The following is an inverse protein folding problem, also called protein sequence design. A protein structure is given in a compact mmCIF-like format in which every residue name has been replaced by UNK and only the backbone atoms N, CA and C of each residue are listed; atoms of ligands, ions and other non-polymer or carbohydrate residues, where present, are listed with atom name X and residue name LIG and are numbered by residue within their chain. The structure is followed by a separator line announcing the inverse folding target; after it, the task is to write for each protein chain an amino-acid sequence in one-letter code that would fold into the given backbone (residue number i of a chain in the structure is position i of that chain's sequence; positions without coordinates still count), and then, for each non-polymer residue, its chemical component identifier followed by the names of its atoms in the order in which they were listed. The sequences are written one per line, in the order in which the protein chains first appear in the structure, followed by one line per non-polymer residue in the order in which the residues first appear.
data_IF_355124132232
#
_entry.id   IF_355124132232
#
_cell.length_a   1.000
_cell.length_b   1.000
_cell.length_c   1.000
_cell.angle_alpha   90.00
_cell.angle_beta   90.00
_cell.angle_gamma   90.00
#
_symmetry.space_group_name_H-M   'P 1'
#
loop_
_entity.id
_entity.type
_entity.pdbx_description
1 polymer ?
#
# COMPACT_ATOMS: atom_id res chain seq x y z
N UNK A 1 -26.18 24.13 -1.20
CA UNK A 1 -25.77 25.02 -0.40
C UNK A 1 -24.36 25.00 -0.30
N UNK A 2 -23.66 23.88 0.57
CA UNK A 2 -22.64 23.18 0.76
C UNK A 2 -21.66 23.14 -0.24
N UNK A 3 -22.10 22.56 -1.24
CA UNK A 3 -21.47 21.92 -2.01
C UNK A 3 -21.28 23.06 -3.04
N UNK A 4 -22.29 23.73 -3.48
CA UNK A 4 -22.18 24.71 -4.14
C UNK A 4 -20.85 25.79 -3.59
N UNK A 5 -20.79 26.18 -2.63
CA UNK A 5 -20.06 26.73 -1.70
C UNK A 5 -18.67 26.45 -2.20
N UNK A 6 -18.33 24.72 -1.74
CA UNK A 6 -17.06 24.31 -2.05
C UNK A 6 -16.71 24.62 -3.50
N UNK A 7 -17.96 24.68 -4.59
CA UNK A 7 -17.21 24.71 -6.08
C UNK A 7 -17.04 25.97 -6.30
N UNK A 8 -17.67 27.33 -5.82
CA UNK A 8 -17.27 28.20 -5.66
C UNK A 8 -15.39 28.86 -4.76
N UNK A 9 -15.12 28.15 -3.87
CA UNK A 9 -14.15 28.57 -3.10
C UNK A 9 -13.23 27.80 -3.87
N UNK A 10 -13.27 26.57 -4.69
CA UNK A 10 -12.31 25.91 -5.33
C UNK A 10 -12.01 26.65 -6.47
N UNK A 11 -13.22 26.86 -7.20
CA UNK A 11 -12.61 27.71 -8.51
C UNK A 11 -11.88 29.44 -8.10
N UNK A 12 -12.40 29.64 -6.94
CA UNK A 12 -11.91 31.36 -7.11
C UNK A 12 -10.36 31.14 -6.27
N UNK A 13 -10.14 30.07 -5.70
CA UNK A 13 -9.15 29.50 -5.14
C UNK A 13 -7.96 29.02 -6.46
N UNK A 14 -8.48 28.80 -7.77
CA UNK A 14 -7.29 28.43 -8.43
C UNK A 14 -5.92 29.21 -8.79
N UNK A 15 -5.99 30.25 -8.72
CA UNK A 15 -4.68 30.56 -8.32
C UNK A 15 -3.94 30.08 -7.08
N UNK A 16 -4.36 30.26 -6.03
CA UNK A 16 -3.10 29.96 -4.86
C UNK A 16 -3.23 28.33 -4.61
N UNK A 17 -4.08 27.31 -5.68
CA UNK A 17 -3.86 25.97 -5.80
C UNK A 17 -2.90 25.75 -6.90
N UNK A 18 -2.95 26.57 -8.10
CA UNK A 18 -1.77 26.47 -8.98
C UNK A 18 -0.57 26.78 -8.30
N UNK A 19 -0.27 27.46 -7.67
CA UNK A 19 0.71 28.24 -6.83
C UNK A 19 1.43 27.30 -5.97
N UNK A 20 0.16 26.66 -5.28
CA UNK A 20 0.91 25.64 -4.50
C UNK A 20 1.17 24.51 -4.77
N UNK A 21 0.95 23.60 -6.12
CA UNK A 21 1.05 22.76 -6.64
C UNK A 21 2.44 23.00 -7.16
N UNK A 22 2.62 24.13 -7.95
CA UNK A 22 3.87 24.41 -8.24
C UNK A 22 5.18 24.58 -7.07
N UNK A 23 4.70 25.18 -5.97
CA UNK A 23 6.11 24.82 -4.77
C UNK A 23 5.49 23.77 -4.28
N UNK A 24 5.22 22.76 -4.44
CA UNK A 24 5.10 21.30 -4.25
C UNK A 24 5.73 20.54 -5.22
N UNK A 25 6.04 20.83 -6.35
CA UNK A 25 6.94 20.83 -7.62
C UNK A 25 8.46 21.09 -7.91
N UNK A 26 8.62 22.53 -6.79
CA UNK A 26 9.92 22.80 -6.68
C UNK A 26 10.32 22.08 -5.53
N UNK A 27 9.71 21.73 -4.30
CA UNK A 27 10.29 20.39 -3.21
C UNK A 27 10.16 19.16 -3.99
N UNK A 28 10.04 18.67 -5.10
CA UNK A 28 10.04 17.79 -5.36
C UNK A 28 9.04 16.66 -5.54
N UNK A 29 7.67 16.92 -4.69
CA UNK A 29 6.81 16.46 -4.26
C UNK A 29 5.50 15.93 -5.33
N UNK A 30 5.79 16.27 -6.36
CA UNK A 30 4.87 16.41 -7.42
C UNK A 30 6.10 16.65 -8.80
N UNK A 31 5.70 15.14 -9.32
CA UNK A 31 6.17 14.91 -11.02
C UNK A 31 6.53 15.72 -12.07
N UNK A 32 7.68 15.66 -12.47
CA UNK A 32 8.27 17.56 -13.53
C UNK A 32 7.34 17.02 -14.95
N UNK A 33 7.48 15.86 -15.35
CA UNK A 33 7.03 15.60 -16.32
C UNK A 33 5.74 15.31 -16.48
N UNK A 34 5.13 14.83 -15.63
CA UNK A 34 3.33 14.46 -15.51
C UNK A 34 2.76 15.43 -15.01
N UNK A 35 3.49 16.56 -14.71
CA UNK A 35 2.98 18.08 -13.62
C UNK A 35 1.36 18.19 -14.65
N UNK A 36 0.82 18.10 -15.54
CA UNK A 36 -0.36 18.49 -16.04
C UNK A 36 -1.49 17.65 -15.78
N UNK A 37 -1.09 16.44 -15.26
CA UNK A 37 -2.04 15.74 -15.04
C UNK A 37 -2.97 15.93 -14.09
N UNK A 38 -2.02 16.82 -12.81
CA UNK A 38 -2.67 17.51 -11.78
C UNK A 38 -3.86 18.97 -11.72
N UNK A 39 -3.57 19.24 -13.59
CA UNK A 39 -4.54 20.00 -13.72
C UNK A 39 -5.56 19.24 -15.13
N UNK A 40 -6.11 18.38 -15.25
CA UNK A 40 -6.87 17.03 -15.95
C UNK A 40 -6.27 16.96 -17.45
N UNK A 41 -5.15 17.22 -17.62
CA UNK A 41 -4.35 17.01 -18.98
C UNK A 41 -3.72 15.97 -19.07
N UNK A 42 -3.88 15.08 -19.66
CA UNK A 42 -3.01 13.62 -19.95
C UNK A 42 -2.73 14.03 -21.74
N UNK A 43 -1.07 13.16 -21.73
CA UNK A 43 -0.79 12.81 -23.23
C UNK A 43 -1.40 11.52 -23.56
N UNK A 44 -2.24 10.28 -22.96
CA UNK A 44 -2.13 9.41 -22.93
C UNK A 44 -3.67 9.27 -23.86
N UNK A 45 -3.54 8.91 -25.42
CA UNK A 45 -5.02 8.55 -26.09
C UNK A 45 -5.49 8.07 -25.43
N UNK A 46 -7.27 8.24 -25.13
CA UNK A 46 -7.65 7.31 -24.68
C UNK A 46 -7.89 5.74 -25.19
N UNK A 47 -8.05 4.71 -25.16
CA UNK A 47 -7.72 3.50 -25.53
C UNK A 47 -9.34 3.46 -26.25
N UNK A 48 -9.59 2.73 -26.94
CA UNK A 48 -11.14 2.30 -27.08
C UNK A 48 -11.73 1.03 -26.73
N UNK A 49 -13.28 1.18 -26.27
CA UNK A 49 -13.78 0.41 -25.66
C UNK A 49 -14.24 0.78 -24.02
N UNK A 50 -14.33 -0.07 -23.45
CA UNK A 50 -15.11 0.26 -21.83
C UNK A 50 -13.90 0.60 -21.31
N UNK A 51 -13.62 1.75 -20.39
CA UNK A 51 -12.61 1.65 -19.66
C UNK A 51 -13.17 1.88 -18.13
N UNK A 52 -12.47 1.28 -16.97
CA UNK A 52 -12.84 1.08 -15.48
C UNK A 52 -11.82 2.00 -15.02
N UNK A 53 -12.32 3.18 -14.86
CA UNK A 53 -11.76 4.33 -13.67
C UNK A 53 -11.31 3.58 -12.04
N UNK A 54 -9.89 3.30 -11.65
CA UNK A 54 -9.95 3.09 -10.29
C UNK A 54 -9.00 3.84 -9.58
N UNK A 55 -10.05 4.64 -8.51
CA UNK A 55 -8.48 5.75 -7.59
C UNK A 55 -8.81 4.65 -6.37
N UNK A 56 -7.08 5.15 -6.16
CA UNK A 56 -6.44 5.00 -4.86
C UNK A 56 -4.90 5.91 -4.52
N UNK A 57 -5.97 6.96 -4.08
CA UNK A 57 -4.80 8.02 -3.23
C UNK A 57 -3.27 7.74 -2.84
N UNK A 58 -3.36 6.37 -2.28
CA UNK A 58 -2.21 6.61 -1.35
C UNK A 58 -1.47 5.06 -2.07
N UNK A 59 0.20 4.63 -1.34
CA UNK A 59 0.67 3.66 -1.67
C UNK A 59 0.00 2.45 -1.15
N UNK A 60 -0.60 2.60 0.02
CA UNK A 60 -1.08 1.14 0.34
C UNK A 60 -2.69 0.99 0.08
N UNK A 61 -3.43 2.14 -0.70
CA UNK A 61 -4.70 2.04 -1.03
C UNK A 61 -4.15 1.16 -2.87
N UNK A 62 -3.22 1.95 -3.54
CA UNK A 62 -3.07 1.10 -4.63
C UNK A 62 -2.54 -0.07 -4.79
N UNK A 63 -1.73 -0.85 -3.43
CA UNK A 63 -1.20 -1.95 -3.57
C UNK A 63 -2.31 -3.17 -3.81
N UNK A 64 -3.48 -2.32 -2.57
CA UNK A 64 -5.07 -3.33 -2.14
C UNK A 64 -5.40 -3.65 -3.65
N UNK A 65 -5.29 -2.73 -4.55
CA UNK A 65 -5.78 -3.23 -5.69
C UNK A 65 -5.43 -3.94 -6.67
N UNK A 66 -3.86 -3.82 -6.66
CA UNK A 66 -3.30 -5.05 -7.62
C UNK A 66 -3.97 -6.09 -7.89
N UNK A 67 -4.36 -7.06 -6.78
CA UNK A 67 -5.12 -8.29 -7.19
C UNK A 67 -6.29 -8.14 -7.47
N UNK A 68 -6.97 -7.05 -7.49
CA UNK A 68 -8.51 -6.92 -8.25
C UNK A 68 -7.96 -6.83 -9.55
N UNK A 69 -7.14 -5.34 -9.86
CA UNK A 69 -6.87 -5.10 -11.25
C UNK A 69 -6.35 -6.89 -11.90
N UNK A 70 -5.61 -7.62 -11.59
CA UNK A 70 -5.40 -8.66 -12.02
C UNK A 70 -6.59 -9.33 -12.76
N UNK A 71 -6.96 -9.61 -11.43
CA UNK A 71 -8.29 -10.57 -11.59
C UNK A 71 -9.63 -9.87 -12.75
N UNK A 72 -9.51 -8.68 -12.50
CA UNK A 72 -10.38 -7.90 -13.82
C UNK A 72 -9.71 -8.42 -15.41
N UNK A 73 -8.70 -8.23 -15.36
CA UNK A 73 -8.03 -8.47 -16.62
C UNK A 73 -7.65 -9.66 -17.21
N UNK A 74 -7.85 -10.38 -15.89
CA UNK A 74 -7.84 -12.23 -16.42
C UNK A 74 -9.12 -12.49 -16.87
N UNK A 75 -10.32 -12.02 -16.36
CA UNK A 75 -11.50 -12.10 -16.77
C UNK A 75 -12.28 -11.80 -17.86
N UNK A 76 -11.77 -10.45 -18.13
CA UNK A 76 -12.23 -9.57 -19.38
C UNK A 76 -10.58 -9.12 -19.56
N UNK A 77 -10.57 -9.56 -20.74
CA UNK A 77 -8.97 -9.60 -21.60
C UNK A 77 -9.23 -8.05 -21.97
N UNK A 78 -10.36 -7.75 -22.59
CA UNK A 78 -11.09 -6.66 -23.28
C UNK A 78 -10.80 -4.99 -22.45
N UNK A 79 -10.97 -5.49 -21.68
CA UNK A 79 -11.12 -4.48 -20.59
C UNK A 79 -9.69 -3.58 -20.48
N UNK A 80 -9.99 -2.49 -20.81
CA UNK A 80 -8.86 -1.07 -20.51
C UNK A 80 -9.30 -0.12 -18.81
N UNK A 81 -8.08 -0.50 -18.21
CA UNK A 81 -7.87 -0.03 -16.45
C UNK A 81 -7.61 1.27 -16.87
N UNK A 82 -8.31 1.92 -16.12
CA UNK A 82 -7.57 3.55 -15.44
C UNK A 82 -7.19 3.61 -14.16
N UNK A 83 -6.17 3.40 -13.61
CA UNK A 83 -5.48 3.29 -12.12
C UNK A 83 -5.47 4.80 -12.12
N UNK A 84 -5.81 5.56 -10.80
CA UNK A 84 -5.03 7.11 -10.39
C UNK A 84 -4.83 6.96 -9.01
N UNK A 85 -4.14 7.49 -9.15
CA UNK A 85 -3.15 7.95 -7.61
C UNK A 85 -2.62 9.00 -7.05
N UNK A 86 -2.71 9.78 -5.80
CA UNK A 86 -1.82 11.12 -5.44
C UNK A 86 -0.62 11.37 -5.28
N UNK A 87 -0.04 10.72 -4.82
CA UNK A 87 1.69 10.92 -4.71
C UNK A 87 2.74 10.58 -6.09
N UNK A 88 3.57 10.71 -6.02
CA UNK A 88 4.75 10.47 -6.56
C UNK A 88 5.42 9.04 -6.46
N UNK A 89 5.21 8.82 -5.08
CA UNK A 89 4.88 7.20 -4.36
C UNK A 89 4.99 6.22 -5.04
N UNK A 90 3.34 6.34 -4.92
CA UNK A 90 2.38 5.71 -5.74
C UNK A 90 2.65 5.21 -6.78
N UNK A 91 2.93 6.05 -7.96
CA UNK A 91 2.88 6.36 -9.32
C UNK A 91 4.34 5.33 -9.51
N UNK A 92 5.88 5.53 -8.56
CA UNK A 92 6.83 4.95 -9.10
C UNK A 92 6.36 3.41 -8.88
N UNK A 93 5.71 2.95 -7.53
CA UNK A 93 5.49 1.49 -7.15
C UNK A 93 5.04 1.38 -8.34
N UNK A 94 3.53 1.70 -8.90
CA UNK A 94 2.70 1.20 -9.50
C UNK A 94 3.25 0.54 -10.74
N UNK A 95 4.39 2.03 -11.52
CA UNK A 95 4.99 1.94 -12.71
C UNK A 95 6.24 0.48 -12.48
N UNK A 96 6.38 0.08 -11.44
CA UNK A 96 7.15 -1.37 -10.94
C UNK A 96 6.10 -2.92 -11.25
N UNK A 97 4.78 -2.50 -11.01
CA UNK A 97 3.91 -3.36 -10.30
C UNK A 97 2.43 -3.79 -11.41
N UNK A 98 2.54 -2.50 -12.35
CA UNK A 98 1.04 -2.94 -13.09
C UNK A 98 1.72 -3.20 -14.69
N UNK A 99 1.07 -4.45 -15.24
CA UNK A 99 1.15 -4.73 -16.25
C UNK A 99 0.92 -3.69 -17.66
N UNK A 100 1.70 -3.81 -18.38
CA UNK A 100 1.29 -3.00 -19.46
C UNK A 100 -0.42 -2.39 -19.93
N UNK A 101 -1.02 -3.27 -19.75
CA UNK A 101 -2.35 -3.15 -20.17
C UNK A 101 -3.21 -2.20 -19.23
N UNK A 102 -2.64 -1.49 -18.17
CA UNK A 102 -2.93 -0.92 -17.27
C UNK A 102 -2.45 0.61 -16.90
N UNK A 103 -3.53 1.75 -17.51
CA UNK A 103 -2.88 3.02 -17.83
C UNK A 103 -2.84 3.85 -16.37
N UNK A 104 -1.53 4.45 -16.26
CA UNK A 104 -1.64 5.05 -14.57
C UNK A 104 -1.77 6.49 -15.30
N UNK A 105 -2.27 7.23 -14.24
CA UNK A 105 -2.48 8.58 -14.10
C UNK A 105 -2.40 9.26 -12.74
N UNK A 106 -1.83 10.70 -12.31
CA UNK A 106 -2.29 11.30 -11.31
C UNK A 106 -3.72 11.74 -11.31
N UNK A 107 -4.38 11.74 -10.61
CA UNK A 107 -5.82 12.49 -10.59
C UNK A 107 -5.66 13.25 -9.89
N UNK A 108 -6.43 14.29 -10.93
CA UNK A 108 -6.92 15.69 -11.18
C UNK A 108 -7.02 16.59 -9.73
N UNK A 109 -6.44 17.27 -8.97
CA UNK A 109 -6.91 18.58 -8.27
C UNK A 109 -8.51 18.74 -8.40
N UNK A 110 -9.06 18.68 -7.16
CA UNK A 110 -10.46 18.50 -7.04
C UNK A 110 -11.47 19.56 -6.93
N UNK A 111 -11.02 20.82 -8.60
CA UNK A 111 -10.81 21.73 -9.12
C UNK A 111 -12.24 21.70 -10.31
N UNK A 112 -13.78 22.07 -10.48
CA UNK A 112 -14.02 21.59 -10.88
C UNK A 112 -14.04 21.54 -12.87
N UNK A 113 -13.18 22.40 -13.21
CA UNK A 113 -12.84 22.55 -14.64
C UNK A 113 -11.92 21.39 -14.79
N UNK A 114 -10.92 21.34 -13.96
CA UNK A 114 -9.85 20.45 -14.05
C UNK A 114 -10.53 18.33 -14.11
N UNK A 115 -11.47 18.81 -13.16
CA UNK A 115 -12.53 17.21 -12.69
C UNK A 115 -13.32 17.06 -14.35
N UNK A 116 -13.95 17.79 -15.17
CA UNK A 116 -14.42 17.79 -16.37
C UNK A 116 -13.24 17.85 -17.12
N UNK A 117 -12.39 18.14 -17.48
CA UNK A 117 -11.35 17.89 -18.37
C UNK A 117 -10.84 16.14 -18.18
N UNK A 118 -10.63 15.56 -17.15
CA UNK A 118 -10.50 14.48 -16.42
C UNK A 118 -11.59 13.51 -17.76
N UNK A 119 -12.62 13.92 -16.95
CA UNK A 119 -13.63 13.14 -17.49
C UNK A 119 -14.16 12.86 -19.09
N UNK A 120 -14.00 13.87 -19.02
CA UNK A 120 -14.78 14.23 -20.55
C UNK A 120 -13.76 13.61 -22.13
N UNK A 121 -12.39 13.52 -21.15
CA UNK A 121 -11.08 12.65 -21.85
C UNK A 121 -11.34 11.61 -21.57
N UNK A 122 -11.04 10.98 -20.75
CA UNK A 122 -11.20 9.50 -20.03
C UNK A 122 -12.75 8.82 -20.61
N UNK A 123 -13.50 9.45 -20.02
CA UNK A 123 -15.38 8.57 -19.91
C UNK A 123 -15.26 7.69 -20.02
N UNK A 124 -14.93 7.25 -18.43
CA UNK A 124 -15.21 5.75 -17.87
C UNK A 124 -16.53 5.30 -17.87
N UNK A 125 -16.75 3.89 -17.92
CA UNK A 125 -17.67 2.95 -17.89
C UNK A 125 -18.28 3.00 -16.65
N UNK A 126 -16.83 2.76 -15.82
CA UNK A 126 -17.39 2.45 -14.37
C UNK A 126 -16.41 2.98 -13.56
N UNK A 127 -16.72 3.81 -12.28
CA UNK A 127 -15.70 4.05 -11.36
C UNK A 127 -15.87 3.07 -10.02
N UNK A 128 -14.51 2.64 -9.55
CA UNK A 128 -14.05 2.14 -8.49
C UNK A 128 -13.45 3.19 -7.78
N UNK A 129 -13.84 3.27 -6.60
CA UNK A 129 -13.10 4.44 -5.74
C UNK A 129 -12.62 4.08 -4.52
N UNK A 130 -11.64 3.78 -4.29
CA UNK A 130 -10.93 3.09 -3.16
C UNK A 130 -11.04 4.41 -1.58
N UNK A 131 -11.43 3.49 -0.64
CA UNK A 131 -11.12 3.71 0.53
C UNK A 131 -12.16 4.80 1.38
N UNK A 132 -11.52 5.94 1.33
CA UNK A 132 -12.45 6.90 2.08
C UNK A 132 -12.57 8.66 1.45
N UNK A 133 -11.50 8.35 0.47
CA UNK A 133 -11.12 10.37 -0.25
C UNK A 133 -12.47 10.77 -0.79
N UNK A 134 -13.11 10.97 0.14
CA UNK A 134 -14.51 11.68 -0.39
C UNK A 134 -13.83 13.13 -1.07
N UNK A 135 -13.88 12.82 -2.74
CA UNK A 135 -13.30 14.41 -3.13
C UNK A 135 -14.74 14.78 -3.88
N UNK A 136 -15.76 16.24 -3.23
CA UNK A 136 -16.85 16.70 -3.80
C UNK A 136 -17.19 16.33 -5.41
N UNK A 137 -16.28 17.16 -5.54
CA UNK A 137 -16.27 17.62 -7.65
C UNK A 137 -16.26 16.54 -8.13
N UNK A 138 -15.59 15.40 -8.43
CA UNK A 138 -14.90 14.40 -8.77
C UNK A 138 -16.14 13.44 -8.53
N UNK A 139 -16.91 13.10 -7.51
CA UNK A 139 -17.54 12.44 -7.15
C UNK A 139 -18.62 12.49 -7.79
N UNK A 140 -19.04 13.95 -7.49
CA UNK A 140 -20.25 14.92 -7.93
C UNK A 140 -20.47 14.43 -9.39
N UNK A 141 -19.23 14.97 -9.96
CA UNK A 141 -18.85 14.69 -11.92
C UNK A 141 -19.35 13.55 -12.80
N UNK A 142 -18.96 12.77 -11.63
CA UNK A 142 -18.88 11.10 -12.11
C UNK A 142 -20.71 10.81 -12.15
N UNK A 143 -21.22 10.67 -10.89
CA UNK A 143 -22.51 10.78 -10.80
C UNK A 143 -23.13 11.37 -11.78
N UNK A 144 -23.11 12.88 -11.74
CA UNK A 144 -23.79 13.58 -12.84
C UNK A 144 -24.05 13.19 -14.13
N UNK A 145 -22.96 12.87 -14.45
CA UNK A 145 -23.22 12.21 -15.62
C UNK A 145 -23.59 10.61 -15.92
N UNK A 146 -24.26 10.01 -15.06
CA UNK A 146 -24.89 8.72 -14.89
C UNK A 146 -23.73 7.50 -14.73
N UNK A 147 -22.20 8.02 -14.53
CA UNK A 147 -21.67 6.35 -14.69
C UNK A 147 -21.52 6.02 -13.24
N UNK A 148 -21.79 4.87 -13.10
CA UNK A 148 -21.72 4.21 -11.79
C UNK A 148 -20.23 4.31 -11.34
N UNK A 149 -20.87 4.14 -9.70
CA UNK A 149 -19.87 4.74 -8.96
C UNK A 149 -19.78 4.03 -8.01
N UNK A 150 -18.55 3.11 -7.59
CA UNK A 150 -19.08 1.84 -6.42
C UNK A 150 -17.72 1.90 -5.53
N UNK A 151 -17.85 2.44 -3.74
CA UNK A 151 -16.95 2.37 -2.96
C UNK A 151 -16.31 1.15 -2.84
N UNK A 152 -15.12 0.97 -3.05
CA UNK A 152 -14.42 -0.54 -2.61
C UNK A 152 -13.52 -0.32 -1.47
N UNK A 153 -13.38 -1.29 -0.70
CA UNK A 153 -12.66 -0.93 0.64
C UNK A 153 -13.16 -0.04 1.69
N UNK A 154 -14.20 -0.03 1.42
CA UNK A 154 -14.30 1.58 2.52
C UNK A 154 -13.78 1.36 4.14
N UNK A 155 -13.30 2.40 4.21
CA UNK A 155 -12.96 2.74 5.44
C UNK A 155 -13.18 3.91 6.46
N UNK A 156 -14.28 3.78 7.44
CA UNK A 156 -14.42 4.68 7.96
C UNK A 156 -13.98 5.11 9.48
N UNK A 157 -12.59 5.33 10.17
CA UNK A 157 -12.21 5.35 11.72
C UNK A 157 -13.35 6.06 12.23
N UNK A 158 -13.60 5.85 13.76
CA UNK A 158 -14.50 6.30 14.64
C UNK A 158 -13.62 8.17 14.49
N UNK A 159 -12.90 8.58 14.60
CA UNK A 159 -12.31 9.70 14.31
C UNK A 159 -12.96 10.48 13.20
N UNK A 160 -12.69 9.61 11.98
CA UNK A 160 -13.47 10.33 10.53
C UNK A 160 -14.83 10.71 10.60
N UNK A 161 -15.49 9.49 11.27
CA UNK A 161 -17.21 9.39 11.75
C UNK A 161 -17.44 10.56 12.43
N UNK A 162 -17.29 10.50 13.49
CA UNK A 162 -17.53 11.90 14.32
C UNK A 162 -17.04 13.48 13.51
N UNK A 163 -15.93 13.25 12.87
CA UNK A 163 -15.37 15.01 11.61
C UNK A 163 -16.82 14.69 11.04
N UNK A 164 -17.37 13.73 10.20
CA UNK A 164 -18.43 13.78 8.94
C UNK A 164 -19.45 14.24 9.42
N UNK A 165 -19.87 13.56 10.99
CA UNK A 165 -21.38 14.01 11.65
C UNK A 165 -21.31 15.23 11.34
N UNK A 166 -19.95 16.27 11.61
CA UNK A 166 -20.21 17.71 11.89
C UNK A 166 -20.57 18.38 10.57
N UNK A 167 -19.97 17.70 9.66
CA UNK A 167 -20.22 17.92 7.99
C UNK A 167 -21.22 16.90 7.55
N UNK A 168 -22.36 16.12 8.10
CA UNK A 168 -23.26 15.37 7.37
C UNK A 168 -24.49 15.91 6.70
N UNK A 169 -24.64 17.75 5.74
CA UNK A 169 -25.31 17.26 5.13
C UNK A 169 -24.16 17.39 3.57
N UNK A 170 -23.16 17.36 3.57
CA UNK A 170 -21.95 17.42 2.64
C UNK A 170 -21.50 15.89 2.49
N UNK A 171 -21.58 14.83 3.62
CA UNK A 171 -21.21 13.42 3.47
C UNK A 171 -22.19 13.15 3.19
N UNK A 172 -23.43 13.26 3.10
CA UNK A 172 -25.24 12.33 3.19
C UNK A 172 -25.21 12.91 1.35
N UNK A 173 -24.37 14.55 0.98
CA UNK A 173 -24.74 14.64 -0.70
C UNK A 173 -23.88 13.82 -0.99
N UNK A 174 -22.66 13.38 -1.08
CA UNK A 174 -21.43 12.79 -1.46
C UNK A 174 -21.49 11.40 -1.46
N UNK A 175 -22.26 10.72 -0.52
CA UNK A 175 -22.20 9.12 -0.02
C UNK A 175 -23.86 8.66 -1.06
N UNK A 176 -24.63 9.53 -1.41
CA UNK A 176 -25.84 9.40 -2.40
C UNK A 176 -25.48 9.15 -3.78
N UNK A 177 -24.29 9.67 -3.90
CA UNK A 177 -23.93 9.26 -5.51
C UNK A 177 -23.28 8.33 -5.92
N UNK A 178 -22.74 7.16 -4.73
CA UNK A 178 -22.30 5.82 -4.92
C UNK A 178 -23.90 5.18 -5.20
N UNK A 179 -23.09 4.02 -6.09
CA UNK A 179 -24.02 3.15 -6.72
C UNK A 179 -24.37 1.98 -5.29
N UNK A 180 -23.17 1.75 -4.92
CA UNK A 180 -22.58 0.61 -3.75
C UNK A 180 -21.78 1.29 -2.97
N UNK A 181 -21.75 0.44 -1.71
CA UNK A 181 -20.36 0.87 -0.96
C UNK A 181 -20.17 -0.25 0.22
N UNK A 182 -18.77 -0.56 -0.27
CA UNK A 182 -18.88 -1.99 0.21
C UNK A 182 -16.95 -1.69 0.72
N UNK A 183 -18.04 -1.74 2.20
CA UNK A 183 -16.83 -1.81 3.66
C UNK A 183 -16.02 -2.60 3.96
N UNK A 184 -15.02 -2.54 4.27
CA UNK A 184 -14.02 -3.57 5.14
C UNK A 184 -14.38 -4.60 6.34
N UNK A 185 -15.06 -3.40 6.70
CA UNK A 185 -15.89 -4.35 8.55
C UNK A 185 -17.23 -3.93 8.35
N UNK A 186 -17.85 -5.11 9.18
CA UNK A 186 -19.71 -4.33 9.05
C UNK A 186 -19.16 -3.17 9.93
N UNK A 187 -18.71 -2.65 11.17
CA UNK A 187 -18.49 -1.59 11.34
C UNK A 187 -18.31 -0.29 10.62
N UNK A 188 -17.62 -0.45 9.61
CA UNK A 188 -16.72 0.37 8.91
C UNK A 188 -18.67 0.78 7.59
N UNK A 189 -19.29 -0.45 7.64
CA UNK A 189 -20.45 -0.36 6.19
C UNK A 189 -21.20 0.23 7.26
N UNK A 190 -21.48 0.34 8.47
CA UNK A 190 -22.56 0.25 9.66
C UNK A 190 -22.49 2.46 9.45
N UNK A 191 -21.40 2.69 9.69
CA UNK A 191 -20.65 4.00 9.60
C UNK A 191 -21.14 4.95 8.55
N UNK A 192 -20.72 3.89 7.32
CA UNK A 192 -21.62 4.26 5.85
C UNK A 192 -23.06 4.52 6.00
N UNK A 193 -23.64 3.41 5.93
CA UNK A 193 -25.31 4.06 6.47
C UNK A 193 -25.35 5.12 7.09
N UNK A 194 -25.26 5.08 8.33
CA UNK A 194 -25.68 5.98 9.34
C UNK A 194 -25.57 7.79 8.74
N UNK A 195 -23.99 7.72 7.67
CA UNK A 195 -23.88 8.69 7.24
C UNK A 195 -24.37 8.88 5.79
N UNK A 196 -25.37 8.15 5.22
CA UNK A 196 -26.06 8.18 4.63
C UNK A 196 -25.92 7.80 2.90
N UNK A 197 -24.98 6.37 2.90
CA UNK A 197 -25.04 5.67 2.03
C UNK A 197 -25.83 4.82 2.10
N UNK A 198 -26.91 4.96 0.06
CA UNK A 198 -28.05 4.37 -0.21
C UNK A 198 -27.99 2.57 0.05
N UNK A 199 -26.51 2.29 -0.18
CA UNK A 199 -26.31 0.93 -0.14
C UNK A 199 -25.21 0.53 0.39
N UNK A 200 -24.88 -0.21 1.43
CA UNK A 200 -23.31 -0.31 2.43
C UNK A 200 -23.41 -2.13 2.74
N UNK A 201 -22.46 -2.46 2.26
CA UNK A 201 -22.11 -3.64 2.75
C UNK A 201 -20.64 -4.21 2.91
N UNK A 202 -20.33 -5.37 4.15
CA UNK A 202 -18.96 -5.61 4.39
C UNK A 202 -19.00 -7.15 3.25
N UNK A 203 -17.66 -6.75 2.59
CA UNK A 203 -17.31 -7.63 1.79
C UNK A 203 -15.73 -8.49 2.68
N UNK A 204 -15.29 -7.78 3.49
CA UNK A 204 -13.85 -7.84 3.70
C UNK A 204 -13.04 -6.75 3.24
N UNK A 205 -11.73 -7.11 3.59
CA UNK A 205 -10.62 -6.31 2.62
C UNK A 205 -9.80 -6.60 2.11
N UNK A 206 -9.47 -5.94 0.82
CA UNK A 206 -9.10 -6.20 -0.32
C UNK A 206 -7.27 -6.13 0.01
N UNK A 207 -6.92 -5.57 1.51
CA UNK A 207 -5.35 -6.18 1.42
C UNK A 207 -5.45 -7.49 2.05
N UNK A 208 -6.76 -8.32 2.45
CA UNK A 208 -6.52 -9.45 2.31
C UNK A 208 -6.31 -10.59 1.19
N UNK A 209 -6.74 -10.65 0.21
CA UNK A 209 -6.78 -10.76 -1.22
C UNK A 209 -5.09 -10.59 -2.04
N UNK A 210 -4.45 -9.68 -1.63
CA UNK A 210 -3.04 -9.31 -2.35
C UNK A 210 -2.53 -10.50 -2.54
N UNK A 211 -1.67 -11.12 -3.38
CA UNK A 211 -0.56 -11.85 -3.63
C UNK A 211 0.50 -11.96 -2.33
N UNK A 212 1.08 -13.03 -2.59
CA UNK A 212 1.96 -13.23 -1.61
C UNK A 212 3.23 -12.53 -2.71
N UNK A 213 4.02 -12.34 -1.45
CA UNK A 213 5.11 -11.30 -2.12
C UNK A 213 6.07 -12.71 -2.53
N UNK A 214 6.34 -12.18 -4.40
CA UNK A 214 7.10 -12.90 -4.83
C UNK A 214 8.58 -13.56 -4.50
N UNK A 215 9.07 -14.31 -5.11
CA UNK A 215 10.73 -15.04 -4.32
C UNK A 215 11.13 -15.54 -5.59
N UNK A 216 12.61 -15.28 -6.30
CA UNK A 216 13.27 -16.06 -7.30
C UNK A 216 13.38 -17.49 -6.90
N UNK A 217 13.05 -18.41 -7.58
CA UNK A 217 13.23 -19.75 -8.07
C UNK A 217 14.55 -20.23 -7.66
N UNK A 218 15.84 -19.19 -7.94
CA UNK A 218 17.05 -20.08 -7.81
C UNK A 218 17.54 -19.52 -6.33
N UNK A 219 17.35 -18.50 -6.43
CA UNK A 219 17.95 -17.36 -4.97
C UNK A 219 17.28 -18.78 -3.86
N UNK A 220 15.76 -19.16 -3.97
CA UNK A 220 15.38 -19.76 -2.98
C UNK A 220 16.09 -20.93 -2.97
N UNK A 221 16.12 -21.90 -3.66
CA UNK A 221 16.37 -23.53 -4.25
C UNK A 221 18.04 -23.59 -3.35
N UNK A 222 19.09 -22.05 -3.91
CA UNK A 222 20.52 -21.94 -3.24
C UNK A 222 20.11 -22.14 -1.55
N UNK A 223 19.01 -20.90 -1.28
CA UNK A 223 19.38 -20.29 0.23
C UNK A 223 18.91 -22.01 1.01
N UNK A 224 17.62 -22.97 0.54
CA UNK A 224 17.27 -23.97 1.11
C UNK A 224 18.14 -24.75 1.46
N UNK A 225 19.37 -24.99 -0.22
CA UNK A 225 20.46 -26.10 0.10
C UNK A 225 21.26 -25.91 1.38
N UNK A 226 21.72 -24.46 1.46
CA UNK A 226 22.64 -23.96 2.35
C UNK A 226 21.95 -23.64 3.77
N UNK A 227 20.54 -23.57 3.95
CA UNK A 227 20.18 -23.80 5.66
C UNK A 227 19.35 -25.07 5.98
N UNK A 228 20.13 -26.39 4.68
CA UNK A 228 19.47 -27.63 5.16
C UNK A 228 20.32 -28.39 6.70
N UNK A 229 19.63 -29.18 7.52
CA UNK A 229 19.34 -29.13 8.67
C UNK A 229 19.60 -28.19 9.79
N UNK A 230 19.44 -27.07 9.35
CA UNK A 230 19.28 -26.10 10.13
C UNK A 230 17.98 -25.53 11.15
N UNK A 231 17.69 -25.28 12.20
CA UNK A 231 16.93 -24.54 13.21
C UNK A 231 16.62 -22.99 12.19
N UNK A 232 15.86 -22.46 11.53
CA UNK A 232 15.93 -20.89 11.35
C UNK A 232 14.74 -20.26 11.45
N UNK A 233 14.69 -18.89 12.05
CA UNK A 233 13.92 -18.16 12.44
C UNK A 233 13.90 -16.69 11.99
N UNK A 234 12.99 -15.84 11.45
CA UNK A 234 13.40 -14.33 10.57
C UNK A 234 13.06 -13.36 11.54
N UNK A 235 13.72 -12.52 11.28
CA UNK A 235 12.85 -10.97 11.88
C UNK A 235 13.10 -9.92 10.83
N UNK A 236 11.99 -9.78 10.80
CA UNK A 236 11.49 -8.98 9.70
C UNK A 236 11.57 -7.58 9.48
N UNK A 237 11.90 -6.46 8.72
CA UNK A 237 11.35 -5.10 8.49
C UNK A 237 11.71 -4.50 9.86
N UNK A 238 13.50 -4.78 10.92
CA UNK A 238 13.81 -4.32 12.15
C UNK A 238 14.52 -2.58 12.11
N UNK A 239 13.66 -2.48 12.85
CA UNK A 239 14.31 -0.65 13.36
C UNK A 239 15.57 -0.72 14.46
N UNK A 240 15.91 0.39 14.22
CA UNK A 240 16.85 0.89 15.21
C UNK A 240 16.57 0.14 16.51
N UNK A 241 17.67 -0.32 17.82
CA UNK A 241 17.08 -1.31 18.98
C UNK A 241 16.47 -2.75 18.90
N UNK A 242 15.84 -3.22 17.86
CA UNK A 242 15.29 -4.26 17.85
C UNK A 242 16.59 -5.56 17.83
N UNK A 243 17.55 -5.01 17.07
CA UNK A 243 18.48 -6.29 16.67
C UNK A 243 19.24 -7.14 17.70
N UNK A 244 19.51 -6.01 18.69
CA UNK A 244 20.13 -6.47 19.82
C UNK A 244 19.00 -7.61 20.70
N UNK A 245 18.15 -7.26 20.72
CA UNK A 245 16.96 -7.92 21.47
C UNK A 245 16.84 -9.22 21.02
N UNK A 246 16.66 -8.99 19.56
CA UNK A 246 16.65 -10.45 18.89
C UNK A 246 18.09 -11.37 18.64
N UNK A 247 18.88 -10.82 18.93
CA UNK A 247 20.39 -11.35 19.51
C UNK A 247 20.69 -11.74 20.86
N UNK A 248 19.95 -11.25 21.72
CA UNK A 248 19.52 -11.26 23.25
C UNK A 248 18.69 -13.03 23.10
N UNK A 249 17.51 -13.11 22.11
CA UNK A 249 16.16 -14.35 22.69
C UNK A 249 16.87 -15.11 21.44
N UNK A 250 18.38 -15.28 20.50
CA UNK A 250 19.38 -16.53 19.67
C UNK A 250 19.49 -17.16 20.64
N UNK A 251 20.88 -15.97 21.82
CA UNK A 251 21.27 -16.71 22.69
C UNK A 251 20.90 -17.53 23.56
N UNK A 252 19.58 -16.96 24.29
CA UNK A 252 18.71 -17.39 25.19
C UNK A 252 18.49 -18.93 24.69
N UNK A 253 18.05 -18.80 22.95
CA UNK A 253 17.60 -20.52 22.61
C UNK A 253 18.39 -21.54 21.87
N UNK A 254 19.78 -20.91 21.53
CA UNK A 254 20.68 -21.50 21.06
C UNK A 254 20.91 -23.17 21.45
N UNK A 255 20.93 -23.02 22.83
CA UNK A 255 21.04 -24.17 23.75
C UNK A 255 19.84 -25.11 23.43
N UNK A 256 19.11 -24.86 23.14
CA UNK A 256 17.41 -25.49 22.80
C UNK A 256 17.14 -26.48 21.59
N UNK A 257 18.26 -25.61 20.75
CA UNK A 257 17.62 -25.44 18.97
C UNK A 257 19.68 -25.66 18.52
N UNK A 258 19.85 -27.04 17.84
CA UNK A 258 20.93 -27.18 17.31
C UNK A 258 21.13 -26.39 16.17
N UNK A 259 21.98 -25.54 16.02
CA UNK A 259 22.70 -25.45 14.69
C UNK A 259 21.76 -24.11 14.45
N UNK A 260 20.77 -23.29 15.56
CA UNK A 260 20.07 -22.15 15.02
C UNK A 260 20.63 -20.68 14.37
N UNK A 261 19.61 -20.60 13.36
CA UNK A 261 20.13 -19.23 12.59
C UNK A 261 19.07 -18.24 12.80
N UNK A 262 19.49 -17.29 13.13
CA UNK A 262 19.08 -16.14 12.93
C UNK A 262 18.78 -15.28 11.67
N UNK A 263 17.76 -15.05 10.85
CA UNK A 263 17.83 -14.28 9.47
C UNK A 263 17.26 -12.71 10.00
N UNK A 264 17.89 -11.88 9.69
CA UNK A 264 17.32 -10.15 9.80
C UNK A 264 17.54 -9.50 8.35
N UNK A 265 16.47 -9.10 8.56
CA UNK A 265 15.58 -8.35 7.02
C UNK A 265 15.53 -7.36 8.03
N UNK A 266 16.79 -6.15 7.81
CA UNK A 266 16.70 -4.70 8.05
C UNK A 266 15.32 -4.00 7.68
N UNK A 267 14.79 -2.73 8.03
CA UNK A 267 13.69 -2.20 7.11
C UNK A 267 14.58 -1.46 6.12
N UNK A 268 15.79 -0.93 6.38
CA UNK A 268 16.47 -0.03 6.03
C UNK A 268 17.71 -1.13 5.41
N UNK A 269 18.06 -1.55 3.64
CA UNK A 269 19.33 -2.38 3.98
C UNK A 269 20.38 -1.59 3.85
N UNK A 270 20.56 0.23 3.78
CA UNK A 270 21.76 0.28 4.23
C UNK A 270 22.43 0.19 5.48
N UNK A 271 21.74 -0.22 6.11
CA UNK A 271 21.50 -0.52 7.75
C UNK A 271 22.46 -1.98 7.92
N UNK A 272 22.94 -2.74 6.95
CA UNK A 272 23.23 -4.36 7.18
C UNK A 272 24.81 -4.10 7.50
N UNK A 273 25.58 -3.11 7.28
CA UNK A 273 27.46 -3.13 7.93
C UNK A 273 26.88 -2.68 9.20
N UNK A 274 25.64 -1.51 9.37
CA UNK A 274 26.02 -1.16 11.08
C UNK A 274 25.33 -2.62 11.79
N UNK A 275 24.65 -3.06 11.24
CA UNK A 275 23.90 -4.31 12.56
C UNK A 275 25.05 -5.42 12.50
N UNK A 276 25.61 -5.77 11.21
CA UNK A 276 26.76 -6.77 11.02
C UNK A 276 28.07 -6.03 12.62
N UNK A 277 28.67 -5.06 12.56
CA UNK A 277 29.43 -4.54 13.21
C UNK A 277 28.99 -4.70 14.62
N UNK A 278 27.86 -4.34 15.03
CA UNK A 278 27.19 -4.42 16.53
C UNK A 278 27.20 -5.89 16.72
N UNK A 279 26.42 -6.59 16.09
CA UNK A 279 26.22 -8.02 16.65
C UNK A 279 27.40 -8.96 16.64
N UNK A 280 28.64 -8.37 15.75
CA UNK A 280 29.88 -9.09 15.88
C UNK A 280 30.52 -8.67 17.25
N UNK A 281 30.20 -7.28 17.98
CA UNK A 281 31.17 -7.32 18.63
C UNK A 281 30.31 -7.71 19.99
N UNK A 282 29.05 -7.60 20.16
CA UNK A 282 28.45 -8.35 20.69
C UNK A 282 28.94 -10.05 20.62
N UNK A 283 29.63 -10.89 20.14
CA UNK A 283 29.99 -12.03 19.81
C UNK A 283 29.59 -12.76 18.83
N UNK A 284 28.73 -12.50 18.33
CA UNK A 284 27.56 -13.05 16.99
C UNK A 284 28.44 -13.45 15.87
N UNK A 285 28.58 -14.37 15.53
CA UNK A 285 28.88 -14.89 14.00
C UNK A 285 27.95 -14.67 12.81
N UNK A 286 28.38 -13.40 12.41
CA UNK A 286 27.35 -13.10 11.27
C UNK A 286 27.98 -12.98 9.74
N UNK A 287 27.27 -13.46 8.83
CA UNK A 287 27.19 -13.05 7.94
C UNK A 287 26.58 -12.23 6.71
N UNK A 288 26.54 -11.48 5.79
CA UNK A 288 25.67 -10.71 4.97
C UNK A 288 25.83 -10.79 3.65
N UNK A 289 23.96 -10.61 3.79
CA UNK A 289 23.73 -11.13 2.09
C UNK A 289 24.69 -9.88 0.96
N UNK A 290 24.97 -8.86 0.95
CA UNK A 290 25.05 -7.96 0.05
C UNK A 290 26.32 -7.67 -0.26
N UNK A 291 27.02 -8.81 0.64
CA UNK A 291 28.94 -8.81 0.37
C UNK A 291 28.93 -9.81 -0.49
N UNK A 292 27.81 -10.86 -0.59
CA UNK A 292 28.18 -12.34 -0.90
C UNK A 292 28.45 -13.24 -0.15
N UNK A 293 28.76 -12.82 1.28
CA UNK A 293 29.18 -14.15 2.52
C UNK A 293 28.29 -15.35 2.39
N UNK A 294 28.56 -16.41 2.71
CA UNK A 294 28.23 -17.89 2.52
C UNK A 294 27.65 -18.22 3.78
N UNK A 295 26.90 -18.56 4.05
CA UNK A 295 26.07 -19.21 5.44
C UNK A 295 26.97 -20.48 5.73
N UNK A 296 27.96 -20.37 6.60
CA UNK A 296 28.64 -21.76 6.80
C UNK A 296 27.83 -22.57 8.21
N UNK A 297 28.18 -23.77 8.25
CA UNK A 297 27.73 -24.04 10.02
C UNK A 297 27.60 -23.54 11.12
N UNK A 298 28.93 -22.41 11.18
CA UNK A 298 29.63 -21.61 12.37
C UNK A 298 28.84 -20.22 12.22
N UNK A 299 28.03 -19.83 11.34
CA UNK A 299 26.93 -18.58 11.36
C UNK A 299 26.06 -18.91 12.01
N UNK A 300 25.90 -17.96 13.14
CA UNK A 300 24.57 -17.76 13.99
C UNK A 300 23.74 -16.49 13.44
N UNK A 301 23.85 -15.60 12.77
CA UNK A 301 23.32 -14.80 12.46
C UNK A 301 23.79 -14.25 10.78
N UNK A 302 22.23 -14.43 9.94
CA UNK A 302 22.51 -14.09 8.22
C UNK A 302 21.40 -12.29 8.38
N UNK A 303 22.27 -11.91 7.99
CA UNK A 303 21.98 -10.09 7.77
C UNK A 303 22.02 -10.27 6.23
N UNK A 304 20.36 -10.13 6.04
CA UNK A 304 19.83 -10.08 4.60
C UNK A 304 19.67 -8.48 4.08
N UNK A 305 20.37 -7.95 4.06
CA UNK A 305 20.33 -6.43 3.74
C UNK A 305 20.35 -6.01 2.26
N UNK A 306 19.64 -6.94 1.42
CA UNK A 306 19.10 -6.88 -0.11
C UNK A 306 18.10 -6.29 -0.24
N UNK A 307 17.30 -5.53 -1.25
CA UNK A 307 15.90 -5.11 -1.55
C UNK A 307 15.24 -6.00 -2.71
N UNK A 308 13.85 -6.12 -2.06
CA UNK A 308 12.89 -7.10 -2.76
C UNK A 308 12.85 -8.62 -2.69
N UNK A 309 13.61 -8.70 -1.73
CA UNK A 309 13.85 -10.37 -1.31
C UNK A 309 12.61 -10.82 -0.33
N UNK A 310 12.23 -9.95 0.57
CA UNK A 310 11.47 -10.37 1.93
C UNK A 310 10.94 -11.77 1.67
N UNK A 311 10.31 -11.26 0.67
CA UNK A 311 9.37 -12.66 0.08
C UNK A 311 9.81 -14.08 0.12
N UNK A 312 11.14 -14.30 -0.28
CA UNK A 312 11.96 -15.42 -0.53
C UNK A 312 12.48 -15.89 1.02
N UNK A 313 12.73 -14.96 1.89
CA UNK A 313 12.78 -15.27 3.46
C UNK A 313 11.53 -15.69 4.29
N UNK A 314 10.49 -15.23 4.27
CA UNK A 314 9.24 -15.81 4.42
C UNK A 314 8.71 -17.35 3.84
N UNK A 315 9.55 -17.68 2.90
CA UNK A 315 9.39 -18.83 2.28
C UNK A 315 10.45 -19.89 3.37
N UNK A 316 11.73 -19.15 3.50
CA UNK A 316 12.17 -20.22 4.00
C UNK A 316 12.00 -20.33 5.72
N UNK A 317 11.40 -19.64 6.85
CA UNK A 317 11.10 -19.32 7.86
C UNK A 317 9.82 -19.57 8.12
N UNK A 318 9.74 -21.06 9.13
CA UNK A 318 7.73 -21.21 9.30
C UNK A 318 7.62 -20.45 10.66
N UNK A 319 8.83 -19.76 11.19
CA UNK A 319 8.84 -18.28 12.70
C UNK A 319 9.68 -17.12 12.34
N UNK A 320 8.74 -15.76 12.28
CA UNK A 320 8.43 -14.76 11.58
C UNK A 320 8.50 -13.61 12.90
N UNK A 321 9.33 -12.67 13.59
CA UNK A 321 9.35 -11.85 13.84
C UNK A 321 9.26 -10.62 13.04
N UNK A 322 7.95 -9.70 13.56
CA UNK A 322 7.86 -8.69 12.58
C UNK A 322 8.38 -7.45 13.60
N UNK A 323 9.08 -6.72 12.78
CA UNK A 323 9.67 -5.72 13.41
C UNK A 323 8.87 -4.13 13.55
N UNK A 324 9.29 -3.20 14.26
CA UNK A 324 9.19 -2.00 14.37
C UNK A 324 8.06 -2.11 15.51
N UNK A 325 7.94 -3.29 16.24
CA UNK A 325 6.63 -3.49 17.00
C UNK A 325 7.09 -3.84 18.18
N UNK A 326 8.51 -3.99 19.04
CA UNK A 326 9.00 -3.23 19.59
C UNK A 326 9.54 -2.46 20.63
N UNK A 327 9.51 -1.32 19.40
CA UNK A 327 9.92 0.00 19.53
C UNK A 327 8.36 0.81 19.09
N UNK A 328 7.99 1.91 19.74
CA UNK A 328 6.72 2.67 19.76
C UNK A 328 6.73 3.35 18.57
N UNK A 329 7.03 2.68 17.33
CA UNK A 329 6.50 2.94 15.73
C UNK A 329 5.07 2.37 15.29
N UNK A 330 4.42 2.03 15.98
CA UNK A 330 2.97 1.13 15.25
C UNK A 330 3.03 -0.36 14.81
N UNK A 331 4.03 -1.16 14.86
CA UNK A 331 4.59 -2.49 14.00
C UNK A 331 4.54 -2.53 12.42
N UNK A 332 4.47 -3.32 11.67
CA UNK A 332 4.82 -3.91 10.29
C UNK A 332 3.17 -4.11 9.76
N UNK A 333 3.27 -4.59 8.47
CA UNK A 333 2.65 -5.54 7.48
C UNK A 333 2.25 -7.35 8.33
N UNK A 334 1.20 -7.95 8.61
CA UNK A 334 1.19 -9.20 9.72
C UNK A 334 1.00 -9.53 8.54
N UNK A 335 0.08 -9.40 7.13
CA UNK A 335 -0.85 -9.91 6.08
C UNK A 335 0.21 -10.50 5.57
N UNK A 336 1.63 -10.02 4.95
CA UNK A 336 2.58 -10.42 4.11
C UNK A 336 3.06 -12.24 4.86
N UNK A 337 3.95 -12.22 6.05
CA UNK A 337 4.48 -13.44 6.42
C UNK A 337 3.20 -14.57 7.04
N UNK A 338 1.87 -14.06 7.00
CA UNK A 338 0.40 -14.86 7.52
C UNK A 338 0.37 -16.11 5.93
N UNK A 339 0.40 -15.28 4.77
CA UNK A 339 -0.49 -15.69 3.87
C UNK A 339 0.64 -16.45 3.09
N UNK A 340 1.65 -17.04 3.62
CA UNK A 340 2.88 -17.94 3.78
C UNK A 340 3.11 -19.03 4.76
N UNK A 341 2.27 -18.90 5.38
CA UNK A 341 1.85 -19.96 6.56
C UNK A 341 3.22 -19.75 7.87
N UNK A 342 3.39 -18.49 7.48
CA UNK A 342 4.22 -18.65 8.78
C UNK A 342 3.97 -18.26 10.42
N UNK A 343 4.40 -18.86 11.37
CA UNK A 343 3.89 -18.07 12.40
C UNK A 343 4.42 -16.99 13.38
N UNK A 344 3.68 -16.23 13.70
CA UNK A 344 4.00 -14.33 13.54
C UNK A 344 4.26 -14.22 14.97
N UNK A 345 5.39 -13.83 15.37
CA UNK A 345 5.19 -13.17 16.33
C UNK A 345 5.73 -11.39 16.22
N UNK A 346 5.20 -10.63 17.25
CA UNK A 346 5.44 -9.06 17.52
C UNK A 346 5.88 -8.80 18.83
N UNK A 347 5.92 -7.25 18.72
CA UNK A 347 6.19 -6.71 20.09
C UNK A 347 4.73 -5.70 20.24
N UNK A 348 4.81 -5.41 21.37
CA UNK A 348 3.33 -4.32 22.31
C UNK A 348 2.82 -3.33 21.15
N UNK A 349 3.68 -2.88 20.04
CA UNK A 349 3.56 -1.80 19.51
C UNK A 349 2.80 -2.16 18.35
N UNK A 350 1.49 -2.62 18.06
CA UNK A 350 0.93 -2.78 16.64
C UNK A 350 0.04 -1.85 16.49
N UNK A 351 -0.22 -1.01 15.45
CA UNK A 351 -1.06 0.14 15.28
C UNK A 351 -2.07 -0.26 14.11
N UNK A 352 -1.52 -1.78 13.19
CA UNK A 352 -1.42 -1.87 11.76
C UNK A 352 -2.63 -3.29 12.27
#
# INVERSE_FOLDING_TARGET
MILSLYRVITTLGAPAISGYLHYRKAQGKEDRERFTERFGFTRVLRPSGAVIWIHAASVGESLSMLSLIDRLIDQWPNLRILLTTGTVTSAHLMAERLSGDVIHQYVPVDRLAYVRRFIDHWRPSLVLWAESEFWPNLITEVSDRNIPLILINGRISPRSFEGWQNLRSLIRQILKRFTLCLGQTEEDAERLRQLGAPSAKCVGNLKFASLPLPADSENLAELEIALSGRTCWLAASTHPGEEEIIWGSHEENAAKFECLLTIIVPRHSNRGAEIAERLTALGAKVARRSTGELIDKGTQVYIADTMGELGLFFRLCDVVFMGKSLVPLGGQNLLEPARLGCAILHGKHMAN
#
